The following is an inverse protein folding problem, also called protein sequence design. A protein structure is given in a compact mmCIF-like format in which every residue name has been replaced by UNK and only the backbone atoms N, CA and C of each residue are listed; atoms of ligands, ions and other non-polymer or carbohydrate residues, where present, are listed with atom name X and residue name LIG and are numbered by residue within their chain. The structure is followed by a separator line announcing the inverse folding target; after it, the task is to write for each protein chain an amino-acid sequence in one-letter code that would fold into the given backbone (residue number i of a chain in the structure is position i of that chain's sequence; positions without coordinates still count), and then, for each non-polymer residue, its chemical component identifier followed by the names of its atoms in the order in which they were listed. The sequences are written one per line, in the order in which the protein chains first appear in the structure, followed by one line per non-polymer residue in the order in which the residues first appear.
data_IF_049226196575
#
_entry.id   IF_049226196575
#
_cell.length_a   1.000
_cell.length_b   1.000
_cell.length_c   1.000
_cell.angle_alpha   90.00
_cell.angle_beta   90.00
_cell.angle_gamma   90.00
#
_symmetry.space_group_name_H-M   'P 1'
#
loop_
_entity.id
_entity.type
_entity.pdbx_description
1 polymer ?
#
# COMPACT_ATOMS: atom_id res chain seq x y z
N UNK A 1 -15.50 -35.80 11.51
CA UNK A 1 -15.10 -35.64 10.41
C UNK A 1 -14.50 -34.39 11.33
N UNK A 2 -12.86 -34.89 11.48
CA UNK A 2 -12.09 -33.74 12.13
C UNK A 2 -11.49 -32.76 10.95
N UNK A 3 -12.15 -31.74 11.33
CA UNK A 3 -11.19 -30.77 9.90
C UNK A 3 -10.44 -30.17 10.60
N UNK A 4 -9.03 -30.56 10.23
CA UNK A 4 -8.21 -29.70 10.88
C UNK A 4 -8.08 -28.58 10.76
N UNK A 5 -8.45 -27.66 11.89
CA UNK A 5 -8.84 -26.41 12.22
C UNK A 5 -7.51 -25.36 11.80
N UNK A 6 -6.40 -26.02 11.29
CA UNK A 6 -5.12 -25.21 11.38
C UNK A 6 -5.48 -24.85 9.65
N UNK A 7 -4.95 -26.17 9.31
CA UNK A 7 -5.37 -26.09 7.58
C UNK A 7 -6.55 -25.07 6.89
N UNK A 8 -7.55 -24.46 8.01
CA UNK A 8 -8.24 -23.23 7.92
C UNK A 8 -8.16 -21.94 8.10
N UNK A 9 -7.39 -21.81 9.29
CA UNK A 9 -6.81 -20.60 9.73
C UNK A 9 -6.16 -20.03 9.43
N UNK A 10 -6.48 -18.46 8.54
CA UNK A 10 -5.43 -17.09 8.25
C UNK A 10 -4.47 -17.70 9.07
N UNK A 11 -2.88 -17.04 8.74
CA UNK A 11 -2.01 -16.89 9.96
C UNK A 11 -1.22 -15.47 9.13
N UNK A 12 -1.10 -14.67 9.93
CA UNK A 12 -0.43 -13.68 9.66
C UNK A 12 0.79 -13.34 10.75
N UNK A 13 2.70 -13.44 9.67
CA UNK A 13 3.70 -13.41 10.46
C UNK A 13 4.37 -12.47 9.93
N UNK A 14 4.70 -11.11 10.87
CA UNK A 14 5.52 -10.29 10.90
C UNK A 14 6.84 -10.58 10.59
N UNK A 15 7.80 -9.66 9.37
CA UNK A 15 8.96 -10.29 9.30
C UNK A 15 9.82 -8.47 9.61
N UNK A 16 10.56 -8.84 10.52
CA UNK A 16 11.70 -7.79 11.36
C UNK A 16 12.52 -7.57 10.40
N UNK A 17 13.29 -6.02 10.48
CA UNK A 17 14.12 -6.09 9.96
C UNK A 17 14.97 -5.14 10.76
N UNK A 18 16.50 -5.74 10.90
CA UNK A 18 17.81 -5.41 11.23
C UNK A 18 17.90 -3.77 11.08
N UNK A 19 18.34 -3.50 9.42
CA UNK A 19 18.90 -2.80 8.87
C UNK A 19 17.83 -1.77 8.60
N UNK A 20 17.91 -0.40 7.75
CA UNK A 20 17.37 0.16 7.37
C UNK A 20 17.39 0.02 6.03
N UNK A 21 16.58 0.15 4.96
CA UNK A 21 16.32 0.30 3.47
C UNK A 21 16.82 1.32 3.22
N UNK A 22 18.25 1.04 1.74
CA UNK A 22 18.17 2.17 0.96
C UNK A 22 18.46 1.73 -0.40
N UNK A 23 18.40 2.39 -1.29
CA UNK A 23 18.69 2.44 -2.71
C UNK A 23 19.55 1.36 -3.27
N UNK A 24 20.64 0.99 -2.77
CA UNK A 24 21.58 0.26 -2.63
C UNK A 24 21.26 -1.40 -2.10
N UNK A 25 20.00 -1.76 -1.02
CA UNK A 25 19.80 -2.49 -0.50
C UNK A 25 18.52 -3.60 -1.40
N UNK A 26 18.56 -4.31 -1.47
CA UNK A 26 18.28 -6.12 -2.11
C UNK A 26 17.04 -6.19 -1.13
N UNK A 27 15.83 -5.72 -1.18
CA UNK A 27 14.26 -5.82 -0.35
C UNK A 27 14.03 -7.20 -0.03
N UNK A 28 14.45 -8.74 -1.54
CA UNK A 28 13.90 -9.69 -1.92
C UNK A 28 15.09 -10.63 -0.82
N UNK A 29 16.42 -10.54 -0.90
CA UNK A 29 17.22 -10.78 0.03
C UNK A 29 16.90 -10.63 1.11
N UNK A 30 16.75 -9.63 1.70
CA UNK A 30 16.82 -9.22 3.31
C UNK A 30 15.08 -9.97 3.86
N UNK A 31 14.14 -9.93 3.12
CA UNK A 31 12.88 -10.30 3.18
C UNK A 31 13.39 -12.19 3.38
N UNK A 32 14.12 -13.10 2.26
CA UNK A 32 14.34 -14.50 2.49
C UNK A 32 14.98 -14.48 3.57
N UNK A 33 16.47 -13.57 4.33
CA UNK A 33 17.36 -14.21 4.78
C UNK A 33 16.66 -13.45 6.32
N UNK A 34 15.76 -12.60 6.50
CA UNK A 34 15.04 -12.26 8.22
C UNK A 34 13.74 -12.83 8.09
N UNK A 35 13.18 -13.66 7.42
CA UNK A 35 11.89 -14.06 7.52
C UNK A 35 11.94 -15.65 8.25
N UNK A 36 11.40 -15.84 8.92
CA UNK A 36 11.51 -16.91 10.12
C UNK A 36 10.27 -18.27 9.78
N UNK A 37 9.46 -18.00 9.38
CA UNK A 37 8.13 -19.05 8.86
C UNK A 37 8.53 -19.75 7.60
N UNK A 38 9.34 -18.91 6.37
CA UNK A 38 9.67 -19.47 5.21
C UNK A 38 8.70 -19.11 4.18
N UNK A 39 8.57 -18.73 3.34
CA UNK A 39 8.33 -18.02 1.89
C UNK A 39 7.46 -20.05 1.30
N UNK A 40 6.21 -19.99 1.10
CA UNK A 40 5.86 -21.23 0.43
C UNK A 40 4.88 -20.35 -0.82
N UNK A 41 4.00 -21.15 -2.03
CA UNK A 41 3.43 -21.30 -2.91
C UNK A 41 1.87 -20.79 -2.13
N UNK A 42 2.03 -19.89 -2.73
CA UNK A 42 0.33 -19.02 -2.31
C UNK A 42 0.05 -18.38 -0.96
N UNK A 43 1.34 -17.81 -0.56
CA UNK A 43 1.36 -17.40 0.54
C UNK A 43 1.41 -15.78 -0.14
N UNK A 44 0.70 -14.75 0.89
CA UNK A 44 0.75 -13.20 -0.13
C UNK A 44 1.32 -12.73 0.80
N UNK A 45 2.30 -11.48 0.27
CA UNK A 45 3.41 -11.28 1.02
C UNK A 45 2.90 -9.35 0.76
N UNK A 46 2.46 -8.78 2.27
CA UNK A 46 2.06 -7.70 2.15
C UNK A 46 3.56 -6.99 2.70
N UNK A 47 3.74 -5.75 1.76
CA UNK A 47 4.79 -4.35 1.72
C UNK A 47 4.85 -3.53 2.41
N UNK A 48 5.04 -2.63 3.29
CA UNK A 48 4.55 -1.36 3.42
C UNK A 48 5.65 -0.63 2.35
N UNK A 49 4.81 0.52 1.50
CA UNK A 49 4.92 1.27 0.91
C UNK A 49 6.54 2.28 0.87
N UNK A 50 6.85 2.09 1.94
CA UNK A 50 8.08 3.31 2.49
C UNK A 50 9.53 2.66 2.31
N UNK A 51 9.25 1.21 2.36
CA UNK A 51 10.85 0.51 1.73
C UNK A 51 10.74 0.64 0.69
N UNK A 52 9.58 0.23 -0.27
CA UNK A 52 9.88 -0.23 -1.91
C UNK A 52 10.22 1.67 -1.94
N UNK A 53 9.65 2.66 -1.96
CA UNK A 53 9.93 3.94 -1.79
C UNK A 53 11.83 4.28 -1.59
N UNK A 54 12.16 3.95 -0.80
CA UNK A 54 13.18 3.82 -0.25
C UNK A 54 14.35 3.22 -1.23
N UNK A 55 14.10 1.85 -1.42
CA UNK A 55 15.08 1.06 -2.32
C UNK A 55 14.71 1.23 -4.17
N UNK A 56 14.02 2.22 -4.49
CA UNK A 56 13.64 3.13 -5.84
C UNK A 56 14.18 4.42 -5.74
N UNK A 57 14.76 5.11 -4.34
CA UNK A 57 15.66 5.88 -4.77
C UNK A 57 14.16 7.35 -4.32
N UNK A 58 13.34 6.86 -4.22
CA UNK A 58 12.05 7.62 -4.06
C UNK A 58 12.00 9.52 -2.55
N UNK A 59 13.30 8.70 -1.50
CA UNK A 59 13.39 9.62 -0.84
C UNK A 59 14.19 10.95 -1.35
N UNK A 60 13.67 11.94 -1.03
CA UNK A 60 14.07 13.33 -1.59
C UNK A 60 14.49 14.27 -0.22
N UNK A 61 15.37 15.12 -0.48
CA UNK A 61 15.82 16.05 0.38
C UNK A 61 14.74 17.42 0.74
N UNK A 62 14.05 17.90 1.41
CA UNK A 62 13.27 19.27 0.94
C UNK A 62 14.32 20.25 0.65
N UNK A 63 15.21 20.37 0.83
CA UNK A 63 16.38 21.40 0.64
C UNK A 63 16.34 21.73 -0.58
N UNK A 64 16.22 20.28 -1.58
CA UNK A 64 16.42 21.07 -2.89
C UNK A 64 15.44 21.54 -3.45
N UNK A 65 14.50 21.40 -3.26
CA UNK A 65 12.80 21.43 -3.58
C UNK A 65 12.68 23.00 -3.98
N UNK A 66 12.43 23.72 -4.66
CA UNK A 66 12.39 25.30 -5.29
C UNK A 66 10.53 25.57 -4.75
N UNK A 67 10.12 26.20 -4.03
CA UNK A 67 8.68 26.30 -3.82
C UNK A 67 8.30 27.40 -4.91
N UNK A 68 6.92 27.02 -5.67
CA UNK A 68 6.41 27.69 -6.38
C UNK A 68 5.82 28.49 -5.70
N UNK A 69 5.42 30.42 -6.48
CA UNK A 69 4.30 30.46 -5.77
C UNK A 69 2.88 30.36 -5.19
N UNK A 70 2.88 29.38 -5.99
CA UNK A 70 1.37 28.42 -5.37
C UNK A 70 1.62 27.76 -4.00
N UNK A 71 2.84 27.39 -4.24
CA UNK A 71 3.31 26.35 -2.88
C UNK A 71 3.77 27.11 -1.77
N UNK A 72 4.09 28.37 -2.21
CA UNK A 72 4.38 29.34 -0.59
C UNK A 72 3.40 30.05 -0.59
N UNK A 73 2.08 30.30 -1.15
CA UNK A 73 0.62 30.85 -0.94
C UNK A 73 -0.27 29.90 0.11
N UNK A 74 0.08 28.86 -0.72
CA UNK A 74 -0.96 27.35 0.22
C UNK A 74 0.00 27.20 1.96
N UNK A 75 1.14 27.22 1.61
CA UNK A 75 1.64 27.14 3.07
C UNK A 75 1.68 28.25 3.67
N UNK A 76 1.32 29.73 3.72
CA UNK A 76 1.17 30.54 4.18
C UNK A 76 0.03 30.81 4.99
N UNK A 77 -0.78 30.54 4.22
CA UNK A 77 -2.85 29.95 4.27
C UNK A 77 -3.03 28.98 5.71
N UNK A 78 -1.56 27.56 5.65
CA UNK A 78 -2.16 26.63 6.41
C UNK A 78 -0.98 26.60 7.40
N UNK A 79 0.18 27.25 7.68
CA UNK A 79 1.56 27.06 8.74
C UNK A 79 2.08 26.12 8.13
N UNK A 80 2.29 25.81 6.64
CA UNK A 80 2.84 24.59 6.04
C UNK A 80 4.49 25.13 5.86
N UNK A 81 5.03 23.88 5.01
CA UNK A 81 6.28 24.17 4.65
C UNK A 81 6.16 24.17 3.52
N UNK A 82 6.55 25.69 2.41
CA UNK A 82 6.90 25.61 0.94
C UNK A 82 7.02 24.75 0.21
N UNK A 83 7.85 24.04 0.56
CA UNK A 83 9.47 22.82 0.15
C UNK A 83 8.12 21.78 0.11
N UNK A 84 7.68 21.41 1.28
CA UNK A 84 6.47 20.10 1.52
C UNK A 84 5.36 20.70 0.54
N UNK A 85 4.92 21.50 0.58
CA UNK A 85 3.66 21.49 0.12
C UNK A 85 3.87 21.40 -2.07
N UNK A 86 5.26 22.12 -2.41
CA UNK A 86 5.30 22.27 -3.58
C UNK A 86 5.73 20.60 -3.81
N UNK A 87 6.31 19.77 -3.16
CA UNK A 87 6.92 17.79 -3.19
C UNK A 87 5.12 17.28 -3.55
N UNK A 88 3.71 17.93 -2.76
CA UNK A 88 2.99 17.54 -2.76
C UNK A 88 1.90 17.85 -3.91
N UNK A 89 2.28 19.07 -4.39
CA UNK A 89 1.58 19.19 -5.62
C UNK A 89 2.67 18.71 -6.71
N UNK A 90 3.68 18.65 -6.52
CA UNK A 90 4.26 17.59 -7.87
C UNK A 90 4.11 16.85 -8.05
N UNK A 91 3.28 16.08 -6.45
CA UNK A 91 2.54 14.34 -7.15
C UNK A 91 1.30 14.31 -7.26
N UNK A 92 0.78 15.26 -7.48
CA UNK A 92 -0.83 16.04 -7.47
C UNK A 92 -1.43 15.88 -9.05
N UNK A 93 -2.30 15.01 -9.42
CA UNK A 93 -3.00 15.28 -10.54
C UNK A 93 -4.29 16.40 -10.16
N UNK A 94 -5.28 16.40 -9.25
CA UNK A 94 -5.73 17.77 -8.92
C UNK A 94 -5.73 17.91 -7.35
N UNK A 95 -6.19 18.81 -6.93
CA UNK A 95 -6.49 19.03 -5.53
C UNK A 95 -7.98 18.70 -5.06
N UNK A 96 -8.65 17.86 -4.07
CA UNK A 96 -10.25 17.77 -3.76
C UNK A 96 -10.46 18.69 -2.97
N UNK A 97 -9.33 18.55 -2.19
CA UNK A 97 -10.27 19.76 -0.18
C UNK A 97 -8.75 20.19 0.17
N UNK A 98 -8.91 21.46 0.35
CA UNK A 98 -7.87 21.78 1.39
C UNK A 98 -8.72 22.19 2.65
N UNK A 99 -8.36 22.02 3.93
CA UNK A 99 -8.50 22.44 5.07
C UNK A 99 -7.97 21.96 6.81
N UNK A 100 -8.04 22.61 7.43
CA UNK A 100 -7.55 22.67 8.71
C UNK A 100 -6.12 22.12 8.59
N UNK A 101 -5.79 22.93 7.24
CA UNK A 101 -3.71 22.61 7.39
C UNK A 101 -3.72 20.92 6.48
N UNK A 102 -4.65 20.15 6.07
CA UNK A 102 -5.01 19.19 5.60
C UNK A 102 -5.00 19.06 3.81
N UNK A 103 -3.74 18.43 3.23
CA UNK A 103 -4.19 19.03 1.79
C UNK A 103 -4.90 17.47 1.17
N UNK A 104 -6.21 17.21 0.96
CA UNK A 104 -6.57 16.27 0.22
C UNK A 104 -6.05 16.26 -1.75
N UNK A 105 -5.78 15.32 -1.64
CA UNK A 105 -5.53 15.06 -3.39
C UNK A 105 -5.20 14.05 -4.52
N UNK A 106 -6.17 14.27 -5.29
CA UNK A 106 -5.85 12.96 -6.22
C UNK A 106 -4.68 13.06 -6.64
N UNK A 107 -3.58 11.38 -6.39
CA UNK A 107 -2.17 11.34 -7.04
C UNK A 107 -2.11 11.27 -8.51
N UNK A 108 -1.20 11.08 -8.76
CA UNK A 108 -1.19 11.54 -10.34
C UNK A 108 -1.33 9.77 -10.24
N UNK A 109 -1.59 8.53 -9.70
CA UNK A 109 -1.62 7.24 -9.38
C UNK A 109 -3.23 7.04 -9.54
N UNK A 110 -3.72 8.00 -8.80
CA UNK A 110 -5.71 8.16 -8.86
C UNK A 110 -5.76 7.91 -7.59
N UNK A 111 -5.08 7.58 -6.54
CA UNK A 111 -5.97 7.40 -5.39
C UNK A 111 -6.16 8.71 -4.57
N UNK A 112 -6.74 9.18 -3.70
CA UNK A 112 -7.53 10.12 -2.64
C UNK A 112 -6.76 10.11 -1.73
N UNK A 113 -6.04 11.18 -1.63
CA UNK A 113 -5.42 10.91 0.12
C UNK A 113 -5.14 12.03 0.65
N UNK A 114 -4.59 12.20 1.87
CA UNK A 114 -3.60 13.59 2.45
C UNK A 114 -2.21 13.69 1.96
N UNK A 115 -1.88 14.65 1.63
CA UNK A 115 -0.50 14.88 1.67
C UNK A 115 0.02 14.14 0.17
N UNK A 116 -0.61 13.66 -0.79
CA UNK A 116 -0.33 12.56 -1.62
C UNK A 116 0.45 11.70 -1.67
N UNK A 117 0.52 11.12 -0.15
CA UNK A 117 1.10 9.88 0.23
C UNK A 117 2.42 10.13 0.96
N UNK A 118 2.99 11.45 0.86
CA UNK A 118 3.82 11.73 1.01
C UNK A 118 4.24 11.56 2.91
N UNK A 119 5.16 10.72 3.21
CA UNK A 119 5.72 11.09 4.54
C UNK A 119 7.36 11.47 4.75
N UNK A 120 7.01 12.23 6.34
CA UNK A 120 7.96 12.61 6.82
C UNK A 120 8.37 11.97 7.94
N UNK A 121 8.10 10.38 7.98
CA UNK A 121 8.22 9.46 9.30
C UNK A 121 9.71 8.56 8.91
N UNK A 122 10.38 8.34 9.86
CA UNK A 122 11.22 7.00 9.61
C UNK A 122 12.28 7.66 8.32
N UNK A 123 12.87 9.02 7.99
CA UNK A 123 13.84 9.49 7.35
C UNK A 123 14.57 10.89 7.94
N UNK A 124 15.98 10.89 8.31
CA UNK A 124 16.83 11.51 8.78
C UNK A 124 16.58 12.76 8.66
N UNK A 125 16.12 13.76 9.09
CA UNK A 125 16.23 15.19 8.87
C UNK A 125 15.49 15.39 8.05
N UNK A 126 15.71 16.13 7.08
CA UNK A 126 14.87 17.36 5.77
C UNK A 126 14.40 16.12 4.97
N UNK A 127 14.52 15.06 5.27
CA UNK A 127 14.10 14.29 3.66
C UNK A 127 12.50 13.82 4.05
N UNK A 128 11.69 13.59 2.72
CA UNK A 128 10.07 12.87 2.72
C UNK A 128 10.36 11.72 1.82
N UNK A 129 9.46 10.78 1.99
CA UNK A 129 9.16 9.68 1.10
C UNK A 129 8.05 10.21 0.04
N UNK A 130 7.95 9.36 -1.34
CA UNK A 130 7.06 9.98 -2.09
C UNK A 130 6.44 8.08 -2.26
N UNK A 131 5.58 8.26 -2.51
CA UNK A 131 5.49 6.84 -3.46
C UNK A 131 6.17 6.25 -4.13
N UNK A 132 5.89 5.26 -4.55
CA UNK A 132 6.51 3.74 -5.03
C UNK A 132 5.96 4.95 -6.74
N UNK A 133 7.05 4.98 -8.19
CA UNK A 133 6.58 5.64 -9.02
C UNK A 133 5.36 4.87 -9.70
N UNK A 134 5.67 3.54 -9.64
CA UNK A 134 4.60 2.54 -10.11
C UNK A 134 4.23 1.18 -9.78
N UNK A 135 3.01 1.45 -8.70
CA UNK A 135 3.29 0.16 -7.49
C UNK A 135 3.13 -0.82 -7.80
N UNK A 136 2.62 -1.07 -8.92
CA UNK A 136 1.62 -2.26 -9.49
C UNK A 136 3.41 -2.99 -10.32
N UNK A 137 4.04 -2.01 -11.33
CA UNK A 137 4.90 -2.39 -11.49
C UNK A 137 6.15 -3.10 -10.14
N UNK A 138 6.39 -2.07 -9.58
CA UNK A 138 7.34 -2.81 -8.02
C UNK A 138 6.71 -4.02 -7.80
N UNK A 139 5.37 -4.25 -7.60
CA UNK A 139 5.09 -5.78 -6.92
C UNK A 139 4.94 -6.83 -8.00
N UNK A 140 4.75 -6.46 -8.96
CA UNK A 140 5.66 -7.46 -10.01
C UNK A 140 7.08 -7.55 -10.04
N UNK A 141 8.10 -6.83 -10.25
CA UNK A 141 9.56 -6.67 -9.99
C UNK A 141 9.79 -7.42 -8.54
N UNK A 142 9.09 -7.04 -7.47
CA UNK A 142 9.47 -8.32 -6.26
C UNK A 142 8.86 -9.39 -6.95
N UNK A 143 7.78 -9.72 -6.83
CA UNK A 143 7.02 -11.08 -6.96
C UNK A 143 7.99 -11.89 -8.24
N UNK A 144 8.63 -11.68 -8.85
CA UNK A 144 9.48 -12.31 -10.27
C UNK A 144 10.89 -12.40 -9.39
N UNK A 145 10.87 -11.44 -9.09
CA UNK A 145 12.50 -12.09 -8.03
C UNK A 145 12.53 -12.91 -7.01
N UNK A 146 11.27 -13.12 -5.90
CA UNK A 146 10.99 -13.79 -5.36
C UNK A 146 10.93 -15.04 -5.92
N UNK A 147 9.97 -15.56 -6.87
CA UNK A 147 10.02 -16.55 -8.06
C UNK A 147 11.77 -17.01 -7.96
N UNK A 148 11.88 -16.21 -8.78
CA UNK A 148 13.45 -16.40 -9.13
C UNK A 148 14.42 -17.39 -7.77
N UNK A 149 14.38 -16.82 -6.62
CA UNK A 149 15.63 -16.57 -5.92
C UNK A 149 14.92 -17.59 -5.26
N UNK A 150 13.40 -18.10 -4.92
CA UNK A 150 12.67 -19.28 -3.74
C UNK A 150 12.26 -20.57 -5.06
N UNK A 151 12.34 -20.07 -6.24
CA UNK A 151 11.10 -20.68 -6.78
C UNK A 151 9.56 -20.91 -6.72
N UNK A 152 8.99 -19.85 -5.59
CA UNK A 152 7.84 -19.96 -5.26
C UNK A 152 6.93 -19.05 -5.73
N UNK A 153 6.10 -19.35 -6.10
CA UNK A 153 4.39 -18.53 -6.64
C UNK A 153 4.27 -17.58 -5.41
N UNK A 154 3.88 -15.86 -5.32
CA UNK A 154 3.34 -15.88 -4.17
C UNK A 154 2.65 -14.52 -4.70
N UNK A 155 1.78 -14.39 -4.25
CA UNK A 155 0.97 -12.95 -4.36
C UNK A 155 2.24 -11.60 -3.92
N UNK A 156 1.97 -10.69 -4.24
CA UNK A 156 2.84 -9.44 -3.59
C UNK A 156 1.93 -8.42 -3.58
N UNK A 157 1.69 -7.57 -2.46
CA UNK A 157 0.73 -6.22 -2.45
C UNK A 157 1.80 -4.99 -1.71
N UNK A 158 1.75 -4.22 -2.14
CA UNK A 158 2.18 -2.68 -1.52
C UNK A 158 1.10 -1.96 -1.17
N UNK A 159 1.45 -1.82 0.49
CA UNK A 159 0.62 -0.72 1.31
C UNK A 159 0.81 0.59 1.98
N UNK A 160 -0.21 1.18 1.77
CA UNK A 160 -0.30 1.97 2.31
C UNK A 160 -0.94 2.64 3.47
N UNK A 161 -0.88 3.93 4.83
CA UNK A 161 -2.01 4.06 5.54
C UNK A 161 -2.89 5.58 4.91
N UNK A 162 -3.71 5.23 4.73
CA UNK A 162 -4.54 6.10 4.48
C UNK A 162 -5.59 6.36 5.54
N UNK A 163 -6.34 8.12 5.29
CA UNK A 163 -7.35 8.27 6.27
C UNK A 163 -8.44 8.01 5.88
N UNK A 164 -9.81 7.61 6.41
CA UNK A 164 -11.05 7.30 5.92
C UNK A 164 -12.23 8.48 6.11
N UNK A 165 -12.90 8.42 4.87
CA UNK A 165 -14.07 9.34 5.05
C UNK A 165 -15.13 8.97 6.34
N UNK A 166 -15.66 9.74 6.53
CA UNK A 166 -16.71 9.56 7.81
C UNK A 166 -16.33 9.15 9.39
N UNK A 167 -15.11 8.47 9.19
CA UNK A 167 -14.51 7.57 10.54
C UNK A 167 -13.39 7.94 10.99
N UNK A 168 -13.12 7.99 12.70
CA UNK A 168 -12.06 8.50 12.84
C UNK A 168 -10.79 6.94 12.63
N UNK A 169 -9.21 7.62 12.71
CA UNK A 169 -8.74 6.42 12.56
C UNK A 169 -8.33 6.24 10.75
N UNK A 170 -6.82 5.41 10.57
CA UNK A 170 -6.61 5.36 9.81
C UNK A 170 -6.57 3.76 9.55
N UNK A 171 -6.69 3.22 7.87
CA UNK A 171 -5.97 1.64 8.06
C UNK A 171 -5.39 1.76 6.49
N UNK A 172 -4.42 0.76 6.79
CA UNK A 172 -3.68 0.21 5.58
C UNK A 172 -4.42 -0.24 4.44
N UNK A 173 -4.00 0.39 3.18
CA UNK A 173 -5.20 0.00 1.83
C UNK A 173 -3.91 -0.26 0.69
N UNK A 174 -4.17 -1.37 -0.23
CA UNK A 174 -3.03 -1.86 -1.27
C UNK A 174 -3.19 -0.25 -2.31
N UNK A 175 -1.60 0.05 -2.79
CA UNK A 175 -1.33 0.77 -4.05
C UNK A 175 -0.96 0.40 -4.92
N UNK A 176 -0.62 -1.08 -4.91
CA UNK A 176 0.25 -2.00 -5.59
C UNK A 176 0.02 -3.61 -5.64
N UNK A 177 -0.26 -3.98 -6.40
CA UNK A 177 -0.48 -5.60 -6.62
C UNK A 177 0.07 -6.43 -7.31
N UNK A 178 0.44 -7.54 -7.41
CA UNK A 178 1.04 -8.78 -8.81
C UNK A 178 0.55 -10.20 -7.93
N UNK A 179 -0.44 -10.64 -9.05
CA UNK A 179 -0.55 -11.80 -8.96
C UNK A 179 -1.44 -12.60 -7.93
N UNK A 180 -2.65 -11.17 -7.53
CA UNK A 180 -3.65 -11.34 -6.98
C UNK A 180 -4.87 -10.74 -7.61
N UNK A 181 -5.95 -10.94 -7.48
CA UNK A 181 -7.38 -10.35 -7.78
C UNK A 181 -7.27 -8.79 -6.88
N UNK A 182 -7.92 -7.88 -7.04
CA UNK A 182 -7.56 -6.85 -6.18
C UNK A 182 -9.92 -6.81 -5.63
N UNK A 183 -10.42 -7.18 -5.99
CA UNK A 183 -11.50 -7.41 -5.65
C UNK A 183 -12.37 -8.92 -5.90
N UNK A 184 -13.00 -9.57 -4.96
CA UNK A 184 -13.35 -10.62 -4.75
C UNK A 184 -14.98 -10.26 -4.93
N UNK A 185 -15.41 -10.73 -6.48
CA UNK A 185 -16.83 -10.71 -6.68
C UNK A 185 -17.19 -11.80 -6.08
N UNK A 186 -19.02 -11.34 -5.49
CA UNK A 186 -19.52 -12.76 -4.90
C UNK A 186 -20.93 -12.74 -5.88
N UNK A 187 -20.98 -11.67 -7.50
CA UNK A 187 -22.15 -11.46 -8.23
C UNK A 187 -22.47 -12.88 -9.10
N UNK A 188 -23.59 -13.19 -9.07
CA UNK A 188 -24.09 -14.12 -9.10
C UNK A 188 -24.00 -15.42 -8.51
N UNK A 189 -23.28 -15.42 -7.56
CA UNK A 189 -23.30 -16.53 -6.49
C UNK A 189 -24.27 -16.45 -5.55
N UNK A 190 -25.15 -17.63 -5.30
CA UNK A 190 -26.27 -17.67 -4.60
C UNK A 190 -26.01 -17.77 -3.40
N UNK A 191 -26.37 -16.99 -2.07
CA UNK A 191 -26.10 -16.94 -0.62
C UNK A 191 -26.55 -18.13 -0.01
N UNK A 192 -26.21 -18.55 1.41
CA UNK A 192 -27.15 -19.26 1.99
C UNK A 192 -28.37 -20.27 2.34
N UNK A 193 -29.29 -19.02 1.57
CA UNK A 193 -30.40 -19.36 1.19
C UNK A 193 -31.07 -19.15 -0.28
N UNK A 194 -29.92 -19.74 -1.26
CA UNK A 194 -30.56 -19.64 -2.61
C UNK A 194 -30.80 -18.59 -3.45
N UNK A 195 -30.61 -17.13 -3.26
CA UNK A 195 -30.72 -15.57 -3.31
C UNK A 195 -29.49 -15.60 -3.88
N UNK A 196 -30.06 -14.75 -5.25
CA UNK A 196 -28.78 -14.68 -5.97
C UNK A 196 -28.09 -13.44 -5.66
N UNK A 197 -26.28 -13.17 -5.05
CA UNK A 197 -26.10 -11.87 -5.13
C UNK A 197 -25.80 -11.36 -6.06
N UNK A 198 -26.15 -10.09 -6.11
CA UNK A 198 -26.03 -8.90 -7.00
C UNK A 198 -24.83 -7.76 -7.32
N UNK A 199 -24.29 -7.59 -6.32
CA UNK A 199 -23.86 -6.36 -6.06
C UNK A 199 -22.59 -6.73 -5.24
N UNK A 200 -22.37 -7.70 -4.51
CA UNK A 200 -21.30 -7.83 -3.33
C UNK A 200 -19.91 -7.93 -3.56
N UNK A 201 -19.51 -7.44 -3.80
CA UNK A 201 -17.83 -7.16 -3.80
C UNK A 201 -16.56 -6.86 -2.47
N UNK A 202 -15.81 -7.83 -2.58
CA UNK A 202 -15.28 -7.11 -1.54
C UNK A 202 -13.77 -6.86 -2.21
N UNK A 203 -13.08 -5.63 -1.45
CA UNK A 203 -12.15 -5.04 -1.90
C UNK A 203 -10.48 -6.05 -0.96
N UNK A 204 -10.71 -7.47 -1.44
CA UNK A 204 -10.01 -8.25 -0.63
C UNK A 204 -8.42 -7.50 -0.63
N UNK A 205 -7.73 -7.08 -1.44
CA UNK A 205 -6.44 -6.43 -0.65
C UNK A 205 -6.10 -5.52 -0.14
N UNK A 206 -6.92 -4.72 0.77
CA UNK A 206 -7.15 -3.78 0.92
C UNK A 206 -7.40 -4.21 2.95
N UNK A 207 -8.27 -5.59 2.58
CA UNK A 207 -8.68 -6.26 3.65
C UNK A 207 -7.26 -7.12 4.44
N UNK A 208 -6.43 -7.48 3.20
CA UNK A 208 -5.16 -8.53 3.27
C UNK A 208 -4.49 -7.01 3.98
N UNK A 209 -4.21 -6.31 3.36
CA UNK A 209 -3.36 -5.11 3.92
C UNK A 209 -3.25 -4.51 5.25
N UNK A 210 -4.91 -4.30 5.44
CA UNK A 210 -5.79 -3.91 7.03
C UNK A 210 -4.87 -5.32 8.12
N UNK A 211 -5.05 -6.45 7.69
CA UNK A 211 -5.01 -7.54 8.71
C UNK A 211 -3.20 -8.09 9.08
N UNK A 212 -2.52 -7.51 8.15
CA UNK A 212 -1.00 -7.07 7.89
C UNK A 212 -0.68 -6.17 8.67
N UNK A 213 -1.47 -5.05 8.48
CA UNK A 213 -1.03 -4.08 9.79
C UNK A 213 -0.99 -3.92 10.89
N UNK A 214 -1.80 -4.90 11.44
CA UNK A 214 -2.08 -5.50 12.94
C UNK A 214 -0.65 -6.02 13.57
N UNK A 215 -0.08 -7.02 12.88
CA UNK A 215 1.61 -7.33 12.94
C UNK A 215 2.46 -6.73 12.80
N UNK A 216 2.36 -5.84 11.58
CA UNK A 216 3.02 -5.22 11.10
C UNK A 216 3.53 -3.79 12.12
N UNK A 217 2.39 -3.32 12.50
CA UNK A 217 2.99 -1.86 13.23
C UNK A 217 3.56 -0.81 12.69
N UNK A 218 3.80 0.25 13.65
CA UNK A 218 4.26 1.38 13.04
C UNK A 218 5.64 1.67 13.53
N UNK A 219 6.07 1.03 14.59
CA UNK A 219 6.96 1.34 15.38
C UNK A 219 7.79 0.20 15.65
N UNK A 220 7.63 -1.25 15.76
CA UNK A 220 8.37 -2.67 15.40
C UNK A 220 9.67 -2.88 14.37
N UNK A 221 10.12 -1.73 13.64
CA UNK A 221 10.97 -2.11 12.57
C UNK A 221 10.12 -3.69 11.73
N UNK A 222 9.28 -4.14 11.80
CA UNK A 222 8.38 -4.64 10.83
C UNK A 222 6.96 -4.63 9.42
N UNK A 223 8.33 -4.04 8.02
CA UNK A 223 7.64 -3.15 6.95
C UNK A 223 6.97 -4.43 6.49
N UNK A 224 6.99 -5.86 7.08
CA UNK A 224 6.74 -6.48 5.49
C UNK A 224 5.85 -7.83 6.90
N UNK A 225 4.69 -8.40 6.10
CA UNK A 225 3.56 -9.53 6.52
C UNK A 225 3.52 -10.29 5.44
N UNK A 226 4.06 -11.77 6.22
CA UNK A 226 3.46 -12.79 5.13
C UNK A 226 2.43 -13.43 5.51
N UNK A 227 1.28 -13.30 4.80
CA UNK A 227 0.22 -14.04 5.15
C UNK A 227 -0.28 -15.25 5.07
N UNK A 228 -0.19 -16.31 5.68
CA UNK A 228 -0.41 -18.22 4.82
C UNK A 228 -1.87 -18.49 5.10
N UNK A 229 -2.13 -19.57 4.17
CA UNK A 229 -3.26 -20.31 3.76
C UNK A 229 -4.46 -19.24 3.42
N UNK A 230 -4.20 -18.04 3.10
CA UNK A 230 -5.24 -17.35 2.16
C UNK A 230 -5.36 -17.67 0.92
N UNK A 231 -7.20 -18.44 0.77
CA UNK A 231 -6.94 -18.96 -0.84
C UNK A 231 -7.81 -17.49 -1.75
N UNK A 232 -6.70 -17.43 -2.92
CA UNK A 232 -7.05 -16.76 -4.05
C UNK A 232 -7.02 -17.11 -5.00
N UNK A 233 -7.45 -16.12 -6.42
CA UNK A 233 -7.24 -17.00 -7.75
C UNK A 233 -6.32 -15.89 -7.90
N UNK A 234 -4.92 -16.85 -8.54
CA UNK A 234 -3.60 -15.39 -9.13
C UNK A 234 -3.86 -15.60 -10.26
N UNK A 235 -3.94 -14.13 -10.70
CA UNK A 235 -4.93 -13.30 -11.51
C UNK A 235 -3.88 -12.05 -11.41
N UNK A 236 -3.17 -11.88 -12.99
CA UNK A 236 -3.00 -10.25 -12.92
C UNK A 236 -3.72 -9.41 -13.42
N UNK A 237 -3.79 -8.71 -12.36
CA UNK A 237 -4.72 -7.65 -12.40
C UNK A 237 -3.81 -6.22 -11.56
N UNK A 238 -4.84 -5.26 -11.78
CA UNK A 238 -4.50 -3.73 -11.31
C UNK A 238 -4.96 -3.12 -10.27
N UNK A 239 -4.09 -2.22 -9.66
CA UNK A 239 -4.56 -2.02 -8.66
C UNK A 239 -5.73 -0.37 -8.94
N UNK A 240 -5.77 -0.17 -10.31
CA UNK A 240 -6.66 0.65 -10.93
C UNK A 240 -7.86 0.38 -10.79
N UNK A 241 -8.37 -1.12 -11.09
CA UNK A 241 -9.59 -1.54 -10.52
C UNK A 241 -10.47 -1.37 -9.17
N UNK A 242 -9.49 -0.85 -7.69
CA UNK A 242 -10.28 -0.35 -6.86
C UNK A 242 -10.68 0.87 -7.15
N UNK A 243 -10.12 1.78 -8.03
CA UNK A 243 -10.12 3.24 -8.24
C UNK A 243 -11.82 3.40 -8.88
N UNK A 244 -12.28 4.21 -7.96
CA UNK A 244 -14.02 4.31 -8.32
C UNK A 244 -13.92 5.64 -9.37
N UNK A 245 -14.42 4.72 -10.89
CA UNK A 245 -14.57 6.33 -11.63
C UNK A 245 -15.16 7.24 -11.42
N UNK A 246 -14.29 8.84 -11.81
CA UNK A 246 -15.19 9.51 -11.18
C UNK A 246 -16.73 10.09 -11.64
N UNK A 247 -17.50 8.98 -12.55
CA UNK A 247 -19.04 9.55 -12.37
C UNK A 247 -19.81 8.86 -11.50
N UNK A 248 -19.11 7.73 -11.08
CA UNK A 248 -19.66 6.09 -10.01
C UNK A 248 -19.88 7.33 -8.53
N UNK A 249 -18.70 7.80 -8.16
CA UNK A 249 -18.05 8.80 -7.12
C UNK A 249 -19.41 9.63 -6.61
N UNK A 250 -20.25 9.03 -5.59
CA UNK A 250 -20.83 9.53 -4.71
C UNK A 250 -20.75 10.52 -3.41
N UNK A 251 -19.39 10.45 -3.42
CA UNK A 251 -18.92 11.75 -2.27
C UNK A 251 -18.08 12.73 -2.84
N UNK A 252 -18.40 13.32 -3.61
CA UNK A 252 -18.08 14.72 -4.29
C UNK A 252 -18.52 15.66 -3.66
#
# INVERSE_FOLDING_TARGET
MNYDYFQLSLHVFPVHFKEDINPDSNLVDILITSNKCGIEDGDVIVISQKIVSKQEGRAINLETIIPSELSIGIASAYNKNPKLVEAILSETKRIVRMEHGVIIVQTKHGFVCANAGIDESNVDGNYITLLPKDPDSSAKLIQNEIRTKTGKKVAVIISDTFGRPFRLGQTDNAIGIAGIESILSYEGKPDTFGKILRVTAIAVVDELCSAAELVMGKTNKSPIAIIKNFQFESKDDHISNLIRPEFDDLFK
#
